data_IF_107353828763
#
_entry.id   IF_107353828763
#
_cell.length_a   1.000
_cell.length_b   1.000
_cell.length_c   1.000
_cell.angle_alpha   90.00
_cell.angle_beta   90.00
_cell.angle_gamma   90.00
#
_symmetry.space_group_name_H-M   'P 1'
#
loop_
_entity.id
_entity.type
_entity.pdbx_description
1 polymer ?
#
# COMPACT_ATOMS: atom_id res chain seq x y z
N UNK A 1 31.44 28.51 32.60
CA UNK A 1 30.35 27.30 32.46
C UNK A 1 29.43 28.18 31.44
N UNK A 2 29.79 28.36 29.83
CA UNK A 2 28.52 28.15 29.70
C UNK A 2 28.92 27.14 27.58
N UNK A 3 29.78 26.18 27.97
CA UNK A 3 29.91 25.16 26.71
C UNK A 3 29.21 23.84 27.56
N UNK A 4 28.68 23.82 28.49
CA UNK A 4 28.03 22.42 28.90
C UNK A 4 26.38 22.57 28.61
N UNK A 5 25.84 23.52 28.45
CA UNK A 5 24.18 23.81 28.13
C UNK A 5 24.48 23.65 26.62
N UNK A 6 25.46 23.64 25.84
CA UNK A 6 25.09 23.49 24.57
C UNK A 6 24.97 21.56 23.74
N UNK A 7 26.16 20.60 24.73
CA UNK A 7 26.24 19.48 24.88
C UNK A 7 24.91 18.93 25.15
N UNK A 8 23.84 19.15 26.16
CA UNK A 8 23.04 19.07 26.61
C UNK A 8 21.45 19.12 25.81
N UNK A 9 21.63 20.26 24.87
CA UNK A 9 20.59 20.00 23.84
C UNK A 9 20.85 19.56 22.72
N UNK A 10 21.98 19.02 22.25
CA UNK A 10 22.45 18.20 21.05
C UNK A 10 22.03 16.47 21.48
N UNK A 11 21.87 16.30 22.71
CA UNK A 11 21.48 14.87 23.13
C UNK A 11 20.06 14.37 23.65
N UNK A 12 19.54 15.92 23.34
CA UNK A 12 17.68 15.61 23.38
C UNK A 12 16.96 15.66 21.89
N UNK A 13 17.76 16.05 20.98
CA UNK A 13 17.12 16.20 19.76
C UNK A 13 16.73 15.18 19.04
N UNK A 14 17.52 14.00 19.39
CA UNK A 14 16.86 12.60 18.78
C UNK A 14 15.99 11.76 19.38
N UNK A 15 15.76 11.97 20.87
CA UNK A 15 14.52 11.29 21.47
C UNK A 15 12.93 12.17 21.21
N UNK A 16 13.37 13.56 20.73
CA UNK A 16 11.69 14.41 20.51
C UNK A 16 11.29 14.06 19.15
N UNK A 17 12.13 13.57 18.73
CA UNK A 17 11.19 12.63 17.58
C UNK A 17 10.45 11.23 17.68
N UNK A 18 9.72 11.62 18.87
CA UNK A 18 7.85 10.65 18.26
C UNK A 18 7.26 11.70 17.25
N UNK A 19 8.03 11.40 16.52
CA UNK A 19 7.12 12.55 15.31
C UNK A 19 5.87 11.36 14.60
N UNK A 20 5.03 11.88 15.37
CA UNK A 20 3.56 10.80 14.67
C UNK A 20 3.89 10.74 13.14
N UNK A 21 3.89 9.21 13.37
CA UNK A 21 4.19 8.27 12.46
C UNK A 21 2.85 7.86 11.81
N UNK A 22 3.04 8.13 10.26
CA UNK A 22 1.86 7.99 9.25
C UNK A 22 1.10 6.38 9.85
N UNK A 23 -0.30 6.49 10.78
CA UNK A 23 -1.04 5.52 10.79
C UNK A 23 -1.32 4.59 9.90
N UNK A 24 -0.90 3.27 9.50
CA UNK A 24 -1.32 2.44 8.51
C UNK A 24 -1.93 1.11 9.09
N UNK A 25 -3.49 1.24 8.73
CA UNK A 25 -4.13 0.02 8.63
C UNK A 25 -4.79 -0.65 7.53
N UNK A 26 -4.79 -1.59 7.42
CA UNK A 26 -4.86 -2.92 6.48
C UNK A 26 -6.09 -3.53 7.11
N UNK A 27 -7.57 -3.47 6.37
CA UNK A 27 -8.88 -4.22 6.39
C UNK A 27 -8.91 -5.11 5.31
N UNK A 28 -9.85 -6.02 5.87
CA UNK A 28 -10.29 -7.15 4.93
C UNK A 28 -9.07 -8.09 3.90
N UNK A 29 -7.81 -8.28 4.57
CA UNK A 29 -6.72 -8.84 3.79
C UNK A 29 -6.14 -10.18 4.87
N UNK A 30 -5.76 -11.18 3.99
CA UNK A 30 -5.15 -12.59 4.71
C UNK A 30 -3.63 -12.32 5.04
N UNK A 31 -3.08 -11.49 4.85
CA UNK A 31 -2.10 -10.80 4.87
C UNK A 31 -1.33 -9.37 5.26
N UNK A 32 -1.85 -9.10 6.38
CA UNK A 32 -1.61 -7.04 6.29
C UNK A 32 -0.54 -7.14 6.81
N UNK A 33 0.33 -7.33 7.55
CA UNK A 33 1.45 -7.07 7.42
C UNK A 33 2.85 -7.18 6.23
N UNK A 34 2.44 -8.18 5.17
CA UNK A 34 2.92 -7.80 3.89
C UNK A 34 2.47 -6.57 3.30
N UNK A 35 1.19 -6.51 3.46
CA UNK A 35 0.75 -4.84 2.72
C UNK A 35 1.26 -3.67 3.17
N UNK A 36 1.32 -3.91 4.67
CA UNK A 36 2.00 -2.66 5.44
C UNK A 36 3.63 -2.50 5.09
N UNK A 37 3.83 -3.30 5.25
CA UNK A 37 5.55 -3.39 5.01
C UNK A 37 5.78 -2.47 3.03
N UNK A 38 5.15 -3.14 2.35
CA UNK A 38 4.77 -2.64 0.79
C UNK A 38 4.26 -1.78 0.88
N UNK A 39 3.82 -0.89 2.07
CA UNK A 39 3.19 0.30 1.67
C UNK A 39 4.24 1.11 2.44
N UNK A 40 4.59 0.31 3.20
CA UNK A 40 5.90 1.24 3.67
C UNK A 40 7.11 1.86 3.07
N UNK A 41 7.38 0.67 1.76
CA UNK A 41 8.41 1.06 0.70
C UNK A 41 7.68 2.55 0.35
N UNK A 42 6.44 1.90 -0.90
CA UNK A 42 5.70 3.19 -1.11
C UNK A 42 5.89 4.16 -0.50
N UNK A 43 5.41 5.04 0.51
CA UNK A 43 5.68 5.90 1.28
C UNK A 43 7.21 6.41 0.97
N UNK A 44 8.40 5.15 1.41
CA UNK A 44 9.71 6.20 1.37
C UNK A 44 10.03 6.92 -0.01
N UNK A 45 9.59 5.79 -1.07
CA UNK A 45 9.89 5.96 -2.43
C UNK A 45 8.89 7.06 -3.30
N UNK A 46 7.93 7.34 -2.89
CA UNK A 46 7.25 8.69 -2.79
C UNK A 46 6.98 9.89 -1.83
N UNK A 47 8.11 10.02 -1.12
CA UNK A 47 8.60 10.65 -0.10
C UNK A 47 7.51 11.31 0.54
N UNK A 48 6.92 10.65 1.04
CA UNK A 48 5.97 11.06 2.18
C UNK A 48 6.03 11.01 3.09
N UNK A 49 6.39 12.40 3.67
CA UNK A 49 6.43 12.53 4.73
C UNK A 49 5.45 13.16 6.41
N UNK A 50 4.47 13.39 5.37
CA UNK A 50 2.87 14.21 6.12
C UNK A 50 2.46 13.15 7.17
N UNK A 51 1.87 13.68 7.91
CA UNK A 51 1.14 12.89 8.81
C UNK A 51 -0.72 12.61 8.55
N UNK A 52 -0.46 11.08 7.93
CA UNK A 52 -1.43 10.95 7.02
C UNK A 52 -2.20 9.27 8.27
N UNK A 53 -3.40 9.44 8.57
CA UNK A 53 -4.23 8.24 8.12
C UNK A 53 -4.40 7.27 7.34
N UNK A 54 -3.82 6.49 6.98
CA UNK A 54 -3.95 5.76 5.51
C UNK A 54 -4.87 4.37 5.88
N UNK A 55 -5.85 4.24 5.59
CA UNK A 55 -6.78 2.97 5.46
C UNK A 55 -6.49 1.80 4.40
N UNK A 56 -5.89 0.87 4.32
CA UNK A 56 -6.68 0.11 2.71
C UNK A 56 -7.03 -0.84 3.23
N UNK A 57 -8.44 -1.06 2.36
CA UNK A 57 -9.09 -1.94 2.32
C UNK A 57 -9.57 -2.64 1.43
N UNK A 58 -9.70 -4.08 1.24
CA UNK A 58 -9.81 -4.65 0.13
C UNK A 58 -11.63 -5.31 0.42
N UNK A 59 -12.11 -4.49 -0.86
CA UNK A 59 -13.64 -4.43 -1.03
C UNK A 59 -13.75 -4.97 -2.13
N UNK A 60 -15.43 -6.34 -2.51
CA UNK A 60 -15.73 -6.47 -4.00
C UNK A 60 -16.37 -5.52 -4.27
N UNK A 61 -17.15 -4.38 -3.50
CA UNK A 61 -17.91 -3.79 -4.17
C UNK A 61 -16.50 -2.16 -4.14
N UNK A 62 -16.59 -2.13 -5.68
CA UNK A 62 -16.19 -0.86 -6.21
C UNK A 62 -17.06 0.04 -7.13
N UNK A 63 -17.06 0.57 -7.16
CA UNK A 63 -17.87 1.50 -7.70
C UNK A 63 -17.17 1.37 -9.60
N UNK A 64 -18.04 1.50 -10.68
CA UNK A 64 -17.93 2.07 -11.76
C UNK A 64 -17.05 0.87 -12.65
N UNK A 65 -16.45 -0.62 -12.16
CA UNK A 65 -15.76 -1.77 -12.57
C UNK A 65 -14.01 -1.20 -12.63
N UNK A 66 -14.38 -0.37 -11.49
CA UNK A 66 -12.66 0.11 -11.30
C UNK A 66 -11.93 -1.38 -10.89
N UNK A 67 -10.56 -1.51 -10.64
CA UNK A 67 -10.25 -2.37 -9.87
C UNK A 67 -9.25 -1.78 -8.33
N UNK A 68 -9.18 -0.51 -8.31
CA UNK A 68 -8.78 0.54 -6.65
C UNK A 68 -9.30 1.33 -7.13
N UNK A 69 -9.20 2.46 -6.06
CA UNK A 69 -9.60 3.85 -6.07
C UNK A 69 -9.06 3.96 -4.87
N UNK A 70 -9.14 5.56 -4.66
CA UNK A 70 -8.47 6.53 -3.39
C UNK A 70 -9.29 7.78 -2.83
N UNK A 71 -9.94 7.41 -2.34
CA UNK A 71 -10.48 8.54 -1.82
C UNK A 71 -9.67 9.47 -0.14
N UNK A 72 -9.74 10.74 -0.40
CA UNK A 72 -9.74 11.05 0.77
C UNK A 72 -10.75 11.77 1.66
N UNK A 73 -10.53 11.50 3.15
CA UNK A 73 -12.39 11.97 3.23
C UNK A 73 -11.80 13.20 4.05
N UNK A 74 -12.96 13.59 3.75
CA UNK A 74 -13.48 14.83 4.75
C UNK A 74 -13.88 14.77 6.47
N UNK A 75 -12.71 14.78 7.14
CA UNK A 75 -13.01 14.85 8.63
C UNK A 75 -13.23 16.41 8.91
N UNK A 76 -14.46 16.72 9.55
CA UNK A 76 -14.16 17.54 10.54
C UNK A 76 -13.52 16.85 12.17
N UNK A 77 -12.49 16.36 12.26
CA UNK A 77 -11.80 15.88 13.03
C UNK A 77 -10.91 16.69 13.74
N UNK A 78 -10.25 16.95 14.83
CA UNK A 78 -9.98 18.06 15.34
C UNK A 78 -8.40 17.95 15.53
N UNK A 79 -8.43 16.94 15.13
CA UNK A 79 -6.77 15.71 15.25
C UNK A 79 -4.86 15.97 14.18
N UNK A 80 -5.94 16.70 13.01
CA UNK A 80 -5.00 17.39 12.43
C UNK A 80 -4.41 16.40 11.22
N UNK A 81 -4.91 14.95 11.47
CA UNK A 81 -4.39 14.23 10.15
C UNK A 81 -5.44 14.00 9.31
N UNK A 82 -4.42 13.79 7.86
CA UNK A 82 -5.16 13.43 6.59
C UNK A 82 -5.77 12.14 6.73
N UNK A 83 -7.18 12.24 6.82
CA UNK A 83 -7.45 10.77 6.54
C UNK A 83 -8.12 9.91 5.11
N UNK A 84 -6.86 8.94 4.66
CA UNK A 84 -7.19 8.77 3.24
C UNK A 84 -6.73 6.89 2.82
N UNK A 85 -8.29 6.91 2.12
CA UNK A 85 -8.57 5.51 2.56
C UNK A 85 -8.37 4.95 0.85
N UNK A 86 -7.74 3.80 0.77
CA UNK A 86 -7.41 3.30 -0.32
C UNK A 86 -8.48 1.84 -0.65
N UNK A 87 -9.40 1.91 -1.67
CA UNK A 87 -10.10 0.17 -1.84
C UNK A 87 -9.63 -0.01 -2.96
N UNK A 88 -9.24 -1.81 -2.86
CA UNK A 88 -9.04 -2.66 -3.97
C UNK A 88 -9.50 -3.95 -3.45
N UNK A 89 -9.78 -4.24 -5.43
CA UNK A 89 -10.84 -5.90 -5.71
C UNK A 89 -10.18 -6.82 -5.00
N UNK A 90 -10.70 -7.70 -4.32
CA UNK A 90 -10.02 -8.67 -3.67
C UNK A 90 -9.91 -9.57 -4.79
N UNK A 91 -10.53 -9.80 -5.77
CA UNK A 91 -10.49 -11.13 -7.24
C UNK A 91 -8.89 -10.59 -7.74
N UNK A 92 -8.34 -9.51 -7.71
CA UNK A 92 -7.33 -9.32 -8.35
C UNK A 92 -6.38 -10.08 -7.87
N UNK A 93 -4.85 -11.26 -8.80
CA UNK A 93 -4.18 -11.93 -8.88
C UNK A 93 -3.33 -10.96 -7.75
N UNK A 94 -1.74 -11.29 -7.48
CA UNK A 94 -0.78 -10.79 -6.49
C UNK A 94 -0.51 -9.83 -7.25
N UNK A 95 -0.21 -9.85 -8.82
CA UNK A 95 0.61 -9.03 -9.52
C UNK A 95 0.07 -7.93 -9.89
N UNK A 96 -1.21 -8.13 -10.02
CA UNK A 96 -2.65 -6.75 -10.87
C UNK A 96 -2.86 -6.67 -9.76
N UNK A 97 -2.64 -6.47 -8.01
CA UNK A 97 -2.87 -6.25 -6.77
C UNK A 97 -1.86 -5.51 -6.45
N UNK A 98 -1.10 -5.96 -6.40
CA UNK A 98 0.22 -4.96 -6.46
C UNK A 98 0.59 -3.75 -7.41
N UNK A 99 0.12 -3.45 -8.76
CA UNK A 99 -0.27 -2.79 -9.39
C UNK A 99 -0.63 -1.62 -9.54
N UNK A 100 -1.99 -2.18 -8.72
CA UNK A 100 -3.28 -1.38 -8.41
C UNK A 100 -2.75 -0.45 -7.41
N UNK A 101 -2.38 -1.28 -6.16
CA UNK A 101 -1.83 -0.44 -4.76
C UNK A 101 -0.66 0.59 -4.96
N UNK A 102 0.31 0.44 -6.05
CA UNK A 102 1.38 1.04 -6.32
C UNK A 102 0.61 2.95 -6.61
N UNK A 103 -0.54 2.10 -7.90
CA UNK A 103 -0.87 3.09 -8.56
C UNK A 103 -1.85 3.85 -7.42
N UNK A 104 -2.64 3.85 -6.64
CA UNK A 104 -3.26 3.91 -5.61
C UNK A 104 -2.68 4.85 -4.72
N UNK A 105 -1.24 4.38 -4.46
CA UNK A 105 -0.32 5.37 -3.23
C UNK A 105 0.19 6.72 -3.68
N UNK A 106 0.42 6.33 -5.63
CA UNK A 106 0.28 7.83 -5.78
C UNK A 106 -0.59 8.73 -5.78
N UNK A 107 -1.68 8.33 -5.55
CA UNK A 107 -2.71 8.95 -5.35
C UNK A 107 -2.77 9.72 -4.19
N UNK A 108 -2.26 8.70 -3.14
CA UNK A 108 -2.08 8.51 -1.29
C UNK A 108 -1.11 10.10 -1.56
N UNK A 109 0.02 9.80 -2.44
CA UNK A 109 1.27 10.86 -2.58
C UNK A 109 0.51 12.36 -2.82
N UNK A 110 -0.29 12.57 -3.79
CA UNK A 110 -0.69 13.54 -4.17
C UNK A 110 -2.22 14.28 -3.12
N UNK A 111 -2.30 13.66 -2.70
CA UNK A 111 -3.54 14.12 -1.37
C UNK A 111 -2.79 14.57 -0.13
N UNK A 112 -1.84 13.84 -0.03
CA UNK A 112 -0.83 14.01 1.03
C UNK A 112 0.32 15.05 0.70
N UNK A 113 0.47 15.27 -0.31
CA UNK A 113 1.15 17.11 -0.79
C UNK A 113 0.67 18.09 -0.92
N UNK A 114 -1.08 18.03 -1.17
CA UNK A 114 -1.62 18.78 -1.21
C UNK A 114 -1.57 18.90 -3.21
N UNK A 115 -0.97 18.33 -3.79
CA UNK A 115 -1.10 18.33 -5.27
C UNK A 115 -2.28 18.04 -5.92
N UNK A 116 -3.00 17.37 -5.31
CA UNK A 116 -4.90 16.88 -5.62
C UNK A 116 -5.66 17.28 -4.87
N UNK A 117 -6.16 18.49 -5.10
CA UNK A 117 -7.38 18.41 -4.44
C UNK A 117 -9.02 19.06 -4.66
N UNK A 118 -9.75 18.09 -4.35
CA UNK A 118 -11.21 18.14 -4.99
C UNK A 118 -11.58 19.30 -4.25
N UNK A 119 -12.38 19.78 -5.27
CA UNK A 119 -12.67 21.74 -5.09
C UNK A 119 -14.23 21.31 -4.90
N UNK A 120 -15.14 21.12 -5.99
CA UNK A 120 -16.14 20.32 -5.51
C UNK A 120 -16.82 19.06 -7.35
N UNK A 121 -17.82 18.79 -7.16
CA UNK A 121 -18.14 17.69 -7.69
C UNK A 121 -17.45 17.73 -9.36
N UNK A 122 -17.72 18.71 -9.72
CA UNK A 122 -16.77 18.95 -11.75
C UNK A 122 -15.43 19.71 -11.36
N UNK A 123 -14.99 19.80 -10.09
CA UNK A 123 -13.51 20.66 -10.31
C UNK A 123 -12.96 20.23 -9.08
N UNK A 124 -11.84 19.79 -9.79
CA UNK A 124 -10.34 19.56 -8.88
C UNK A 124 -8.99 20.45 -9.07
N UNK A 125 -8.52 21.01 -8.12
CA UNK A 125 -7.17 21.56 -8.67
C UNK A 125 -6.01 20.53 -8.48
N UNK A 126 -5.11 20.93 -9.26
CA UNK A 126 -4.15 19.46 -9.94
C UNK A 126 -2.80 20.85 -9.31
N UNK A 127 -1.72 21.24 -8.77
CA UNK A 127 -0.73 21.62 -8.95
C UNK A 127 -0.96 23.14 -8.69
N UNK A 128 -1.91 23.79 -8.35
CA UNK A 128 -2.29 25.13 -7.94
C UNK A 128 -3.11 25.23 -9.18
N UNK A 129 -3.62 24.40 -10.03
CA UNK A 129 -4.36 24.64 -11.52
C UNK A 129 -5.68 24.14 -11.09
N UNK A 130 -6.49 24.88 -11.66
CA UNK A 130 -8.01 24.46 -11.67
C UNK A 130 -8.49 24.00 -12.44
N UNK A 131 -8.58 22.25 -12.96
CA UNK A 131 -9.18 21.44 -13.58
C UNK A 131 -10.98 21.42 -14.20
N UNK A 132 -11.69 21.23 -14.94
CA UNK A 132 -13.16 20.67 -14.82
C UNK A 132 -12.63 18.75 -14.78
N UNK A 133 -13.19 18.56 -13.51
CA UNK A 133 -13.37 17.39 -13.09
C UNK A 133 -14.30 16.25 -13.52
N UNK A 134 -13.19 15.28 -14.73
CA UNK A 134 -13.36 14.27 -14.95
C UNK A 134 -12.48 13.18 -14.38
N UNK A 135 -12.90 12.94 -12.93
CA UNK A 135 -12.06 12.04 -11.91
C UNK A 135 -11.17 11.23 -12.65
N UNK A 136 -11.73 10.16 -13.62
CA UNK A 136 -10.91 9.31 -13.76
C UNK A 136 -10.93 9.08 -15.52
N UNK A 137 -10.36 10.53 -15.88
CA UNK A 137 -9.61 10.42 -17.47
C UNK A 137 -8.42 10.02 -17.72
N UNK A 138 -7.91 9.70 -18.21
CA UNK A 138 -6.56 9.20 -18.50
C UNK A 138 -5.54 9.99 -18.43
N UNK A 139 -6.41 10.92 -19.49
CA UNK A 139 -5.51 11.87 -20.04
C UNK A 139 -5.11 12.94 -18.83
N UNK A 140 -6.04 13.58 -17.87
CA UNK A 140 -5.65 13.90 -16.99
C UNK A 140 -4.07 13.94 -16.57
N UNK A 141 -3.71 14.98 -15.74
CA UNK A 141 -2.42 15.20 -15.15
C UNK A 141 -2.33 14.13 -14.49
N UNK A 142 -2.90 14.36 -13.07
CA UNK A 142 -2.98 13.10 -11.87
C UNK A 142 -2.76 12.05 -12.49
N UNK A 143 -3.36 12.01 -13.15
CA UNK A 143 -3.75 10.34 -13.71
C UNK A 143 -2.17 9.54 -14.19
N UNK A 144 -1.73 10.34 -15.63
CA UNK A 144 -0.74 10.47 -15.96
C UNK A 144 0.20 10.25 -15.29
N UNK A 145 0.66 11.02 -14.07
CA UNK A 145 1.25 10.51 -13.17
C UNK A 145 1.57 9.69 -12.39
N UNK A 146 0.40 8.72 -12.26
CA UNK A 146 0.07 7.89 -11.55
C UNK A 146 0.84 6.62 -12.34
N UNK A 147 -0.06 6.11 -13.74
CA UNK A 147 0.14 5.72 -14.57
C UNK A 147 1.97 5.29 -15.03
N UNK A 148 2.50 7.07 -15.15
CA UNK A 148 4.28 6.91 -15.60
C UNK A 148 4.59 5.94 -13.87
N UNK A 149 4.24 5.89 -12.70
CA UNK A 149 4.89 6.02 -11.89
C UNK A 149 4.92 4.20 -10.90
N UNK A 150 3.49 4.19 -11.25
CA UNK A 150 2.72 2.46 -10.40
C UNK A 150 3.98 1.35 -11.16
N UNK A 151 4.58 1.29 -12.45
CA UNK A 151 5.34 0.44 -12.49
C UNK A 151 6.81 0.62 -12.24
N UNK A 152 6.90 2.15 -11.93
CA UNK A 152 8.26 1.84 -11.41
C UNK A 152 8.43 1.64 -10.25
N UNK A 153 7.70 2.18 -9.15
CA UNK A 153 7.11 1.60 -8.08
C UNK A 153 7.46 0.29 -7.34
N UNK A 154 6.70 -0.25 -8.38
CA UNK A 154 6.37 -2.41 -8.37
C UNK A 154 7.80 -2.58 -8.51
N UNK A 155 8.34 -2.27 -9.91
CA UNK A 155 9.79 -2.56 -9.85
C UNK A 155 11.08 -2.43 -8.80
N UNK A 156 11.06 -1.78 -8.37
CA UNK A 156 12.10 -1.24 -7.41
C UNK A 156 11.45 -1.91 -5.85
N UNK A 157 10.40 -2.36 -5.50
CA UNK A 157 9.54 -2.98 -4.56
C UNK A 157 10.27 -4.39 -4.72
N UNK A 158 10.29 -5.25 -5.95
CA UNK A 158 10.61 -6.44 -6.21
C UNK A 158 11.99 -6.50 -6.33
N UNK A 159 12.46 -5.26 -6.81
CA UNK A 159 14.47 -5.58 -6.56
C UNK A 159 14.59 -5.60 -4.78
N UNK A 160 14.31 -4.88 -4.36
CA UNK A 160 14.22 -4.77 -2.97
C UNK A 160 14.00 -6.00 -2.04
N UNK A 161 13.12 -6.80 -2.58
CA UNK A 161 12.46 -8.10 -1.88
C UNK A 161 13.36 -9.40 -2.17
N UNK A 162 14.13 -9.17 -3.75
CA UNK A 162 15.19 -10.04 -4.05
C UNK A 162 16.41 -9.88 -3.50
N UNK A 163 16.91 -8.71 -3.31
CA UNK A 163 17.95 -7.88 -2.69
C UNK A 163 18.61 -8.08 -1.72
N UNK A 164 16.97 -8.52 -0.31
CA UNK A 164 17.26 -8.54 1.07
C UNK A 164 17.52 -10.28 0.82
N UNK A 165 18.54 -10.79 1.80
CA UNK A 165 18.08 -12.00 2.23
C UNK A 165 17.01 -12.45 3.13
N UNK A 166 16.58 -13.56 2.83
CA UNK A 166 15.45 -13.70 3.53
C UNK A 166 14.96 -13.51 4.86
N UNK A 167 14.40 -12.64 5.22
CA UNK A 167 14.30 -12.05 6.95
C UNK A 167 13.31 -13.47 7.43
N UNK A 168 14.56 -14.29 8.32
CA UNK A 168 14.26 -15.27 9.09
C UNK A 168 13.18 -14.37 10.45
N UNK A 169 12.21 -14.33 10.39
CA UNK A 169 11.47 -13.72 11.67
C UNK A 169 11.60 -14.76 12.65
N UNK A 170 12.29 -14.25 13.57
CA UNK A 170 12.60 -15.01 15.10
C UNK A 170 10.94 -16.04 15.64
N UNK A 171 11.39 -17.28 15.04
CA UNK A 171 10.23 -18.52 15.16
C UNK A 171 10.37 -18.17 16.83
N UNK A 172 9.73 -17.40 17.49
CA UNK A 172 8.84 -17.45 18.76
C UNK A 172 8.30 -19.27 18.91
N UNK A 173 9.40 -20.21 19.46
CA UNK A 173 8.95 -21.56 19.74
C UNK A 173 9.63 -21.60 21.00
N UNK A 174 9.72 -21.85 22.24
CA UNK A 174 10.43 -21.99 23.18
C UNK A 174 11.04 -23.62 23.05
N UNK A 175 12.37 -23.92 23.20
CA UNK A 175 13.21 -25.09 23.09
C UNK A 175 11.86 -26.02 24.63
N UNK A 176 11.69 -27.51 23.86
CA UNK A 176 11.62 -28.71 24.35
C UNK A 176 12.02 -29.30 23.18
N UNK A 177 13.17 -30.49 23.61
CA UNK A 177 13.68 -31.11 22.95
C UNK A 177 13.33 -32.26 22.81
N UNK A 178 13.42 -33.36 21.90
CA UNK A 178 13.30 -34.80 21.82
C UNK A 178 11.78 -35.95 22.50
N UNK A 179 11.33 -35.82 20.93
CA UNK A 179 11.13 -37.83 21.00
C UNK A 179 11.36 -37.89 19.10
N UNK A 180 12.33 -38.83 19.20
CA UNK A 180 12.68 -39.87 18.15
C UNK A 180 11.95 -40.76 17.71
N UNK A 181 11.44 -40.48 16.77
CA UNK A 181 10.77 -42.24 15.46
C UNK A 181 11.48 -41.82 14.38
N UNK A 182 11.53 -42.61 13.64
CA UNK A 182 12.45 -42.84 12.23
C UNK A 182 11.50 -43.22 11.08
N UNK A 183 11.50 -43.05 10.06
CA UNK A 183 10.66 -42.92 8.84
C UNK A 183 10.04 -43.93 7.54
N UNK A 184 8.64 -42.94 7.28
CA UNK A 184 8.88 -44.64 6.36
C UNK A 184 8.39 -43.46 5.17
N UNK A 185 8.73 -44.08 4.13
CA UNK A 185 9.02 -43.45 2.49
C UNK A 185 7.43 -43.81 2.07
N UNK A 186 6.98 -43.01 1.23
CA UNK A 186 6.49 -42.76 0.12
C UNK A 186 5.95 -41.77 -1.27
N UNK A 187 6.83 -41.75 -2.48
CA UNK A 187 6.32 -41.76 -3.68
C UNK A 187 5.73 -40.17 -4.26
N UNK A 188 6.08 -39.65 -4.90
CA UNK A 188 5.67 -39.20 -5.97
C UNK A 188 4.66 -39.91 -6.87
N UNK A 189 3.35 -39.19 -7.31
CA UNK A 189 2.98 -39.38 -8.67
C UNK A 189 1.99 -38.34 -8.85
N UNK A 190 1.77 -38.54 -10.38
CA UNK A 190 1.47 -37.39 -11.47
C UNK A 190 -0.23 -36.90 -11.11
N UNK A 191 -0.62 -35.64 -12.01
CA UNK A 191 -1.72 -35.71 -13.02
C UNK A 191 -2.92 -34.96 -12.23
N UNK A 192 -2.90 -34.10 -12.81
CA UNK A 192 -4.65 -32.79 -12.77
C UNK A 192 -4.85 -33.11 -13.81
N UNK A 193 -6.26 -33.53 -14.48
CA UNK A 193 -6.84 -33.26 -16.25
C UNK A 193 -6.78 -32.44 -16.94
N UNK A 194 -6.35 -32.22 -17.92
CA UNK A 194 -7.76 -31.16 -18.87
C UNK A 194 -8.69 -31.24 -18.94
N UNK A 195 -9.20 -29.95 -18.76
CA UNK A 195 -10.54 -29.55 -18.87
C UNK A 195 -11.10 -28.94 -20.70
N UNK A 196 -11.33 -30.35 -21.10
CA UNK A 196 -12.07 -29.86 -22.62
C UNK A 196 -13.83 -29.98 -22.57
N UNK A 197 -14.48 -29.31 -22.81
CA UNK A 197 -15.64 -29.53 -23.65
C UNK A 197 -16.30 -27.83 -23.85
N UNK A 198 -16.35 -26.83 -24.14
CA UNK A 198 -17.65 -26.42 -24.92
C UNK A 198 -18.56 -27.33 -25.12
N UNK A 199 -19.99 -27.07 -24.53
CA UNK A 199 -21.29 -27.21 -25.49
C UNK A 199 -22.23 -26.40 -25.41
N UNK A 200 -22.91 -25.53 -26.12
CA UNK A 200 -24.45 -24.72 -25.73
C UNK A 200 -25.35 -25.91 -27.18
N UNK A 201 -26.28 -26.02 -26.21
CA UNK A 201 -27.52 -25.62 -26.75
C UNK A 201 -28.71 -25.05 -25.99
N UNK A 202 -29.69 -23.98 -26.21
CA UNK A 202 -30.81 -24.05 -26.47
C UNK A 202 -32.06 -24.07 -25.30
N UNK A 203 -32.45 -22.74 -24.87
CA UNK A 203 -33.67 -22.46 -25.10
C UNK A 203 -33.82 -20.73 -24.30
#
# INVERSE_FOLDING_TARGET
>A
MHVFILSLLFCLFPVLQSLSQPVIMVKYSDNPETIKHEVRQYMKYLDIRENIHLTVCYNRHIPGGMLGVTFRQNTSQPDGYRHIIIRIDPRLNAMRRRLVLAHEMVHVKQYAKKELIPLNKNHIMWEGKKYRAYIYDRQTPWEAEAYKTDRLLTRRFRKEKTASPPFHLPSTTPHMENMILKPQEVSCLHTVPLIKSCNIPGK
#
